data_IF_288970123688
#
_entry.id   IF_288970123688
#
_cell.length_a   1.000
_cell.length_b   1.000
_cell.length_c   1.000
_cell.angle_alpha   90.00
_cell.angle_beta   90.00
_cell.angle_gamma   90.00
#
_symmetry.space_group_name_H-M   'P 1'
#
loop_
_entity.id
_entity.type
_entity.pdbx_description
1 polymer ?
#
# COMPACT_ATOMS: atom_id res chain seq x y z
N UNK A 1 5.13 -2.23 3.53
CA UNK A 1 3.96 -2.37 2.36
C UNK A 1 3.18 -1.23 2.38
N UNK A 2 3.00 -0.01 2.97
CA UNK A 2 2.50 1.35 2.59
C UNK A 2 3.12 1.95 1.39
N UNK A 3 4.14 2.01 1.85
CA UNK A 3 5.43 2.86 0.81
C UNK A 3 5.55 2.18 -0.77
N UNK A 4 5.55 1.12 -0.51
CA UNK A 4 5.59 0.20 -1.61
C UNK A 4 4.13 0.11 -2.24
N UNK A 5 3.33 -0.20 -1.72
CA UNK A 5 1.92 0.25 -2.23
C UNK A 5 1.84 1.76 -2.87
N UNK A 6 2.16 2.78 -1.94
CA UNK A 6 2.24 4.16 -2.85
C UNK A 6 3.03 4.31 -3.77
N UNK A 7 4.35 3.70 -4.61
CA UNK A 7 4.92 3.62 -5.14
C UNK A 7 4.21 3.04 -6.32
N UNK A 8 3.22 2.68 -6.06
CA UNK A 8 2.46 1.61 -7.21
C UNK A 8 3.00 0.04 -7.71
N UNK A 9 3.91 -0.42 -6.81
CA UNK A 9 4.25 -1.63 -6.52
C UNK A 9 3.38 -2.27 -6.11
N UNK A 10 3.19 -3.75 -6.84
CA UNK A 10 2.13 -4.89 -7.24
C UNK A 10 1.90 -5.49 -5.63
N UNK A 11 0.71 -6.06 -5.19
CA UNK A 11 0.95 -7.36 -4.13
C UNK A 11 1.81 -8.21 -4.14
N UNK A 12 1.81 -8.47 -5.36
CA UNK A 12 3.00 -9.65 -5.52
C UNK A 12 4.36 -9.40 -5.21
N UNK A 13 4.84 -8.30 -6.06
CA UNK A 13 6.04 -7.95 -5.78
C UNK A 13 6.22 -7.77 -4.34
N UNK A 14 5.39 -6.85 -3.58
CA UNK A 14 5.59 -6.26 -1.98
C UNK A 14 5.97 -7.67 -1.36
N UNK A 15 4.82 -8.60 -1.81
CA UNK A 15 5.29 -10.27 -1.12
C UNK A 15 6.36 -10.52 -1.06
N UNK A 16 6.89 -10.61 -2.20
CA UNK A 16 8.20 -11.43 -2.80
C UNK A 16 9.43 -10.56 -1.83
N UNK A 17 9.45 -9.20 -2.19
CA UNK A 17 10.20 -8.05 -1.12
C UNK A 17 10.01 -8.16 -0.09
N UNK A 18 9.33 -8.76 0.72
CA UNK A 18 8.67 -8.97 2.19
C UNK A 18 8.78 -10.10 2.70
N UNK A 19 9.07 -11.37 1.75
CA UNK A 19 8.73 -12.52 2.48
C UNK A 19 8.14 -12.93 2.67
N UNK A 20 6.61 -11.81 2.15
CA UNK A 20 5.63 -13.04 3.36
C UNK A 20 4.31 -13.07 2.51
N UNK A 21 3.05 -13.65 2.45
CA UNK A 21 2.27 -14.40 1.15
C UNK A 21 1.70 -12.63 0.87
N UNK A 22 1.01 -12.95 -0.56
CA UNK A 22 0.51 -12.06 -1.18
C UNK A 22 -1.10 -11.63 -0.47
N UNK A 23 -1.54 -12.86 0.45
CA UNK A 23 -2.77 -12.74 1.06
C UNK A 23 -2.58 -11.57 2.46
N UNK A 24 -1.78 -11.82 3.06
CA UNK A 24 -1.03 -10.73 4.04
C UNK A 24 -0.85 -9.61 3.39
N UNK A 25 -0.46 -9.45 2.46
CA UNK A 25 -0.28 -8.34 2.29
C UNK A 25 -1.31 -7.53 1.53
N UNK A 26 -2.74 -8.19 1.11
CA UNK A 26 -3.95 -8.03 0.82
C UNK A 26 -5.00 -7.54 1.92
N UNK A 27 -4.68 -8.00 2.87
CA UNK A 27 -5.52 -7.94 3.92
C UNK A 27 -4.72 -6.84 5.05
N UNK A 28 -3.19 -6.51 4.89
CA UNK A 28 -2.68 -5.21 5.35
C UNK A 28 -3.12 -4.32 4.48
N UNK A 29 -3.45 -3.92 3.63
CA UNK A 29 -3.85 -3.12 2.47
C UNK A 29 -5.13 -2.70 3.15
N UNK A 30 -6.29 -3.95 2.99
CA UNK A 30 -7.68 -3.41 3.36
C UNK A 30 -7.70 -2.53 4.22
N UNK A 31 -7.17 -3.21 5.37
CA UNK A 31 -6.86 -2.49 6.89
C UNK A 31 -6.46 -1.29 7.08
N UNK A 32 -5.40 -1.01 6.37
CA UNK A 32 -5.05 0.29 6.05
C UNK A 32 -5.50 1.83 5.37
N UNK A 33 -6.14 0.89 4.34
CA UNK A 33 -7.63 1.57 3.72
C UNK A 33 -8.51 2.15 4.37
N UNK A 34 -9.11 0.99 5.00
CA UNK A 34 -10.17 1.21 6.10
C UNK A 34 -9.67 2.44 7.41
N UNK A 35 -8.45 2.29 7.56
CA UNK A 35 -7.89 2.66 9.08
C UNK A 35 -7.60 4.28 8.55
N UNK A 36 -7.19 4.79 7.02
CA UNK A 36 -6.52 6.15 6.32
C UNK A 36 -8.45 6.63 5.53
N UNK A 37 -9.46 5.86 5.85
CA UNK A 37 -10.58 6.42 4.54
C UNK A 37 -10.19 6.25 3.39
N UNK A 38 -9.84 5.86 3.05
CA UNK A 38 -9.11 5.65 1.56
C UNK A 38 -10.17 4.49 1.01
N UNK A 39 -10.19 4.84 -0.42
CA UNK A 39 -10.61 4.07 -0.89
C UNK A 39 -10.43 3.16 -2.56
N UNK A 40 -9.25 4.18 -2.82
CA UNK A 40 -8.73 3.23 -3.78
C UNK A 40 -6.90 3.45 -4.01
N UNK A 41 -6.38 2.35 -4.63
CA UNK A 41 -4.82 2.34 -4.56
C UNK A 41 -4.70 3.71 -4.92
N UNK A 42 -5.06 4.29 -5.40
CA UNK A 42 -4.63 6.17 -6.59
C UNK A 42 -4.77 6.71 -5.11
N UNK A 43 -5.71 6.67 -4.53
CA UNK A 43 -5.61 7.54 -2.89
C UNK A 43 -4.86 7.48 -2.04
N UNK A 44 -4.09 6.12 -1.79
CA UNK A 44 -3.06 5.55 -1.36
C UNK A 44 -1.75 6.45 -1.69
N UNK A 45 -1.41 6.14 -3.24
CA UNK A 45 -0.51 7.49 -3.44
C UNK A 45 -0.68 8.64 -3.67
N UNK A 46 -2.17 9.20 -4.16
CA UNK A 46 -2.10 10.48 -3.32
C UNK A 46 -1.93 11.00 -2.14
N UNK A 47 -2.36 10.02 -1.25
CA UNK A 47 -1.94 10.93 0.45
C UNK A 47 -0.75 10.41 0.94
N UNK A 48 -0.22 9.01 0.40
CA UNK A 48 1.29 9.70 0.30
C UNK A 48 2.26 10.37 -0.79
N UNK A 49 1.87 11.27 -1.75
CA UNK A 49 2.56 12.21 -2.05
C UNK A 49 1.99 13.43 -1.03
N UNK A 50 1.05 14.04 -1.12
CA UNK A 50 0.42 14.91 -0.34
C UNK A 50 1.06 15.10 1.18
N UNK A 51 1.50 13.51 1.76
CA UNK A 51 2.29 13.82 3.09
C UNK A 51 3.46 13.34 2.78
N UNK A 52 4.24 14.06 1.59
CA UNK A 52 5.49 13.75 1.22
C UNK A 52 6.21 12.57 1.89
N UNK A 53 5.75 11.19 2.22
CA UNK A 53 5.98 9.79 2.35
C UNK A 53 6.52 9.58 1.16
N UNK A 54 6.68 9.51 -0.19
CA UNK A 54 7.32 9.31 -0.47
C UNK A 54 7.94 10.19 -1.47
N UNK A 55 8.73 10.10 -2.60
CA UNK A 55 9.76 11.24 -3.43
C UNK A 55 10.09 10.69 -4.86
#
# INVERSE_FOLDING_TARGET
VFLKLAKGETAGDIAKALSLSVKTVSTYRTRLMEKMNLSSNSDLTYYALKNKLID
#
